data_IF_597248883114
#
_entry.id   IF_597248883114
#
_cell.length_a   1.000
_cell.length_b   1.000
_cell.length_c   1.000
_cell.angle_alpha   90.00
_cell.angle_beta   90.00
_cell.angle_gamma   90.00
#
_symmetry.space_group_name_H-M   'P 1'
#
loop_
_entity.id
_entity.type
_entity.pdbx_description
1 polymer ?
#
# COMPACT_ATOMS: atom_id res chain seq x y z
N UNK A 1 34.92 0.23 -7.07
CA UNK A 1 33.66 0.53 -6.95
C UNK A 1 32.86 0.17 -5.55
N UNK A 2 33.35 -0.17 -4.34
CA UNK A 2 32.60 -0.75 -3.33
C UNK A 2 32.91 0.61 -2.32
N UNK A 3 33.38 1.89 -3.11
CA UNK A 3 33.58 3.09 -2.53
C UNK A 3 32.39 4.09 -2.74
N UNK A 4 31.10 3.76 -3.51
CA UNK A 4 30.13 4.50 -4.10
C UNK A 4 28.47 4.57 -3.18
N UNK A 5 28.47 6.16 -2.76
CA UNK A 5 27.59 6.22 -2.01
C UNK A 5 26.06 6.01 -2.91
N UNK A 6 25.32 5.71 -1.69
CA UNK A 6 24.18 5.17 -2.16
C UNK A 6 23.37 6.33 -2.69
N UNK A 7 22.61 6.28 -4.06
CA UNK A 7 21.36 7.54 -4.18
C UNK A 7 20.04 7.24 -4.01
N UNK A 8 20.07 6.87 -3.31
CA UNK A 8 18.57 6.74 -2.17
C UNK A 8 18.60 7.28 -0.46
N UNK A 9 17.63 7.63 -0.31
CA UNK A 9 17.65 7.93 0.69
C UNK A 9 17.17 6.91 1.76
N UNK A 10 16.94 7.38 3.18
CA UNK A 10 16.91 6.20 3.96
C UNK A 10 15.39 5.29 3.63
N UNK A 11 14.38 6.60 2.86
CA UNK A 11 12.83 5.59 2.61
C UNK A 11 13.29 5.08 1.77
N UNK A 12 14.23 5.01 0.70
CA UNK A 12 14.13 4.34 -0.79
C UNK A 12 14.06 5.51 -2.02
N UNK A 13 13.68 6.66 -1.66
CA UNK A 13 13.28 7.68 -2.65
C UNK A 13 14.90 8.24 -2.94
N UNK A 14 14.55 8.45 -4.11
CA UNK A 14 15.82 8.70 -5.04
C UNK A 14 16.07 10.03 -4.58
N UNK A 15 17.52 9.94 -4.52
CA UNK A 15 18.27 11.68 -3.94
C UNK A 15 18.20 12.58 -5.20
N UNK A 16 17.88 14.02 -5.09
CA UNK A 16 17.73 14.56 -5.96
C UNK A 16 18.86 14.79 -7.37
N UNK A 17 18.01 14.55 -8.44
CA UNK A 17 19.36 14.76 -9.28
C UNK A 17 20.70 15.33 -9.53
N UNK A 18 20.82 16.98 -8.79
CA UNK A 18 21.71 17.00 -8.14
C UNK A 18 23.16 15.91 -7.24
N UNK A 19 22.47 15.76 -6.03
CA UNK A 19 23.08 14.79 -5.38
C UNK A 19 23.12 13.28 -5.65
N UNK A 20 22.36 12.53 -6.45
CA UNK A 20 22.93 11.42 -7.09
C UNK A 20 24.32 11.77 -8.34
N UNK A 21 24.45 12.62 -8.48
CA UNK A 21 25.92 13.39 -9.34
C UNK A 21 27.20 13.12 -8.62
N UNK A 22 26.63 13.90 -7.36
CA UNK A 22 27.63 14.06 -6.48
C UNK A 22 27.95 12.78 -6.25
N UNK A 23 27.17 11.97 -5.51
CA UNK A 23 27.35 10.44 -4.73
C UNK A 23 28.01 9.20 -6.16
N UNK A 24 27.77 9.36 -7.05
CA UNK A 24 28.37 8.93 -8.07
C UNK A 24 30.17 9.30 -8.34
N UNK A 25 29.71 11.05 -8.44
CA UNK A 25 31.33 11.39 -8.64
C UNK A 25 32.35 11.03 -7.88
N UNK A 26 32.11 10.78 -6.38
CA UNK A 26 33.77 10.45 -5.36
C UNK A 26 34.65 9.86 -5.79
N UNK A 27 33.97 8.54 -6.65
CA UNK A 27 35.03 7.51 -6.84
C UNK A 27 35.62 7.20 -8.02
N UNK A 28 35.77 8.75 -8.86
CA UNK A 28 36.35 8.78 -9.68
C UNK A 28 37.64 9.96 -9.21
N UNK A 29 38.79 9.24 -8.97
CA UNK A 29 39.59 9.95 -8.17
C UNK A 29 40.58 10.67 -9.44
N UNK A 30 40.30 12.02 -9.37
CA UNK A 30 41.40 13.13 -9.95
C UNK A 30 42.73 12.70 -8.79
N UNK A 31 44.01 13.04 -9.42
CA UNK A 31 44.73 13.34 -8.00
C UNK A 31 44.82 14.49 -7.28
N UNK A 32 43.62 15.16 -7.63
CA UNK A 32 43.30 16.13 -6.44
C UNK A 32 41.93 16.24 -5.82
N UNK A 33 41.76 16.59 -5.28
CA UNK A 33 40.63 16.23 -3.92
C UNK A 33 39.23 17.26 -4.87
N UNK A 34 38.44 17.22 -4.75
CA UNK A 34 37.01 18.01 -5.15
C UNK A 34 36.43 18.45 -4.43
N UNK A 35 36.87 20.27 -4.53
CA UNK A 35 36.41 21.40 -3.58
C UNK A 35 35.02 21.57 -4.24
N UNK A 36 33.80 21.06 -3.76
CA UNK A 36 32.72 21.42 -4.03
C UNK A 36 32.08 21.16 -5.57
N UNK A 37 30.58 21.66 -5.90
CA UNK A 37 29.91 21.53 -7.42
C UNK A 37 30.80 21.66 -8.73
N UNK A 38 31.01 23.25 -8.83
CA UNK A 38 32.05 24.04 -9.89
C UNK A 38 32.87 22.63 -10.07
N UNK A 39 34.07 22.34 -8.75
CA UNK A 39 35.45 21.92 -9.48
C UNK A 39 34.81 20.16 -10.10
N UNK A 40 33.58 19.77 -9.52
CA UNK A 40 33.21 18.11 -10.40
C UNK A 40 32.91 18.55 -11.52
N UNK A 41 32.07 19.37 -12.43
CA UNK A 41 31.86 19.41 -13.74
C UNK A 41 33.48 20.06 -14.45
N UNK A 42 33.98 20.77 -14.05
CA UNK A 42 35.22 21.19 -14.37
C UNK A 42 36.28 20.39 -14.55
N UNK A 43 36.36 19.40 -13.48
CA UNK A 43 37.47 18.65 -13.39
C UNK A 43 36.93 17.17 -14.26
N UNK A 44 35.74 16.33 -13.50
CA UNK A 44 35.69 15.01 -13.93
C UNK A 44 35.05 14.75 -15.17
N UNK A 45 34.30 15.74 -15.68
CA UNK A 45 33.86 15.44 -17.14
C UNK A 45 34.48 16.02 -18.45
N UNK A 46 35.29 17.31 -18.17
CA UNK A 46 35.55 17.89 -18.74
C UNK A 46 37.37 17.51 -19.28
N UNK A 47 37.94 17.65 -18.11
CA UNK A 47 39.39 17.00 -18.15
C UNK A 47 39.41 15.38 -18.44
N UNK A 48 39.09 14.56 -17.78
CA UNK A 48 39.01 13.20 -18.37
C UNK A 48 38.28 12.95 -19.06
N UNK A 49 37.20 13.62 -19.68
CA UNK A 49 36.57 13.26 -20.80
C UNK A 49 36.98 12.50 -21.67
N UNK A 50 38.30 13.23 -22.53
CA UNK A 50 39.59 12.59 -23.61
C UNK A 50 39.50 11.20 -23.13
N UNK A 51 39.84 11.27 -21.54
CA UNK A 51 40.61 9.63 -20.66
C UNK A 51 39.55 8.63 -21.29
N UNK A 52 38.31 8.92 -21.28
CA UNK A 52 37.11 8.25 -21.16
C UNK A 52 36.77 8.29 -22.32
N UNK A 53 36.68 8.77 -23.25
CA UNK A 53 35.92 8.69 -25.29
C UNK A 53 37.13 8.09 -25.66
N UNK A 54 38.28 8.28 -25.17
CA UNK A 54 39.84 7.55 -25.96
C UNK A 54 40.69 6.72 -25.37
N UNK A 55 40.49 7.05 -24.06
CA UNK A 55 41.98 6.05 -23.48
C UNK A 55 41.43 4.47 -22.86
N UNK A 56 41.75 3.71 -22.78
CA UNK A 56 41.83 2.08 -22.40
C UNK A 56 40.65 1.93 -21.52
N UNK A 57 40.23 0.50 -22.17
CA UNK A 57 39.26 0.24 -21.20
C UNK A 57 39.10 -0.55 -20.34
N UNK A 58 39.12 0.64 -18.87
CA UNK A 58 38.96 -0.49 -17.99
C UNK A 58 37.80 -1.34 -17.39
N UNK A 59 38.17 -2.11 -16.32
CA UNK A 59 37.21 -2.96 -15.91
C UNK A 59 35.80 -1.85 -15.22
N UNK A 60 36.33 -0.63 -14.75
CA UNK A 60 35.06 0.40 -14.54
C UNK A 60 34.69 1.53 -15.95
N UNK A 61 35.23 1.44 -16.64
CA UNK A 61 34.48 1.69 -17.85
C UNK A 61 33.73 0.97 -18.04
N UNK A 62 34.02 -0.27 -18.41
CA UNK A 62 33.03 -1.26 -18.74
C UNK A 62 32.08 -1.75 -18.15
N UNK A 63 31.86 -1.97 -16.69
CA UNK A 63 31.02 -2.06 -15.90
C UNK A 63 30.16 -0.77 -16.11
N UNK A 64 30.44 0.66 -16.19
CA UNK A 64 29.96 2.05 -15.93
C UNK A 64 28.65 1.68 -17.53
N UNK A 65 29.68 1.04 -18.14
CA UNK A 65 28.73 0.92 -19.82
C UNK A 65 27.73 0.03 -19.38
N UNK A 66 27.81 -1.33 -18.97
CA UNK A 66 27.07 -2.28 -19.12
C UNK A 66 25.66 -1.88 -18.02
N UNK A 67 26.59 -1.41 -16.94
CA UNK A 67 25.12 -0.60 -15.81
C UNK A 67 24.40 0.23 -16.53
N UNK A 68 24.80 1.03 -17.46
CA UNK A 68 24.12 2.18 -18.18
C UNK A 68 22.99 1.63 -19.53
N UNK A 69 23.43 0.48 -20.36
CA UNK A 69 22.65 -0.03 -20.97
C UNK A 69 21.54 -1.06 -19.69
N UNK A 70 21.68 -1.70 -19.10
CA UNK A 70 21.00 -2.07 -18.06
C UNK A 70 19.31 -1.19 -17.73
N UNK A 71 20.51 0.10 -17.11
CA UNK A 71 19.14 1.09 -16.63
C UNK A 71 18.48 1.73 -17.91
N UNK A 72 18.86 1.77 -19.04
CA UNK A 72 18.33 2.13 -20.38
C UNK A 72 17.37 1.09 -20.58
N UNK A 73 17.77 -0.24 -20.62
CA UNK A 73 16.74 -1.12 -20.68
C UNK A 73 15.76 -1.52 -20.30
N UNK A 74 15.53 -0.81 -18.86
CA UNK A 74 14.56 -0.99 -17.79
C UNK A 74 13.58 0.22 -17.81
N UNK A 75 14.26 1.59 -18.21
CA UNK A 75 13.49 3.02 -18.86
C UNK A 75 12.99 2.51 -19.92
N UNK A 76 13.17 2.05 -20.61
CA UNK A 76 12.51 1.48 -21.73
C UNK A 76 11.24 0.62 -21.42
N UNK A 77 11.67 -0.43 -21.05
CA UNK A 77 10.44 -1.54 -20.76
C UNK A 77 9.79 -0.57 -19.98
N UNK A 78 9.58 0.45 -19.16
CA UNK A 78 9.11 0.86 -18.24
C UNK A 78 8.02 1.89 -19.16
N UNK A 79 8.33 2.43 -19.86
CA UNK A 79 7.74 3.63 -21.28
C UNK A 79 6.95 3.03 -22.24
N UNK A 80 7.41 1.81 -22.50
CA UNK A 80 6.99 1.08 -23.66
C UNK A 80 6.14 -0.03 -23.64
N UNK A 81 6.24 -0.67 -22.51
CA UNK A 81 5.44 -1.88 -21.44
C UNK A 81 5.55 -2.69 -22.55
N UNK A 82 6.38 -3.10 -23.29
CA UNK A 82 6.79 -3.92 -24.13
C UNK A 82 7.48 -5.00 -23.77
N UNK A 83 7.57 -6.52 -24.75
CA UNK A 83 7.80 -7.41 -24.27
C UNK A 83 9.31 -7.86 -23.64
N UNK A 84 10.05 -8.17 -22.93
CA UNK A 84 11.41 -8.58 -22.25
C UNK A 84 12.53 -9.02 -23.71
N UNK A 85 11.68 -10.09 -24.50
CA UNK A 85 12.70 -10.80 -25.23
C UNK A 85 12.01 -10.30 -26.46
N UNK A 86 11.44 -9.51 -26.98
CA UNK A 86 10.97 -8.73 -28.15
C UNK A 86 11.75 -7.65 -28.15
N UNK A 87 11.86 -6.65 -26.92
CA UNK A 87 12.57 -5.98 -26.76
C UNK A 87 14.11 -6.06 -26.86
N UNK A 88 14.90 -7.27 -26.20
CA UNK A 88 15.91 -7.82 -26.34
C UNK A 88 16.66 -8.02 -27.92
N UNK A 89 15.51 -8.30 -28.69
CA UNK A 89 15.62 -8.74 -30.05
C UNK A 89 15.65 -7.65 -31.02
N UNK A 90 15.32 -6.40 -30.62
CA UNK A 90 15.04 -4.91 -31.34
C UNK A 90 16.73 -4.62 -31.96
N UNK A 91 16.73 -4.08 -33.09
CA UNK A 91 17.52 -3.60 -33.64
C UNK A 91 17.74 -2.40 -33.84
N UNK A 92 18.67 -1.39 -33.99
CA UNK A 92 18.99 0.38 -34.23
C UNK A 92 18.10 0.21 -35.66
N UNK A 93 17.96 -0.48 -36.81
CA UNK A 93 17.52 -0.42 -37.76
C UNK A 93 15.91 -0.51 -37.55
N UNK A 94 15.05 -1.23 -36.38
CA UNK A 94 14.14 -1.31 -36.37
C UNK A 94 13.05 -0.38 -35.85
N UNK A 95 14.19 0.98 -35.70
CA UNK A 95 13.35 1.94 -34.91
C UNK A 95 13.72 3.49 -35.65
N UNK A 96 12.04 3.93 -35.82
CA UNK A 96 11.66 5.38 -36.47
C UNK A 96 11.88 6.24 -35.13
N UNK A 97 12.71 6.96 -35.55
CA UNK A 97 12.92 8.57 -34.28
C UNK A 97 11.78 9.51 -34.71
N UNK A 98 11.19 9.28 -35.37
CA UNK A 98 10.30 10.58 -36.30
C UNK A 98 9.08 9.94 -35.67
N UNK A 99 8.83 9.39 -35.71
CA UNK A 99 7.35 8.27 -35.07
C UNK A 99 7.36 8.12 -33.57
N UNK A 100 8.62 8.47 -32.93
CA UNK A 100 8.28 8.64 -31.71
C UNK A 100 7.48 9.59 -30.62
N UNK A 101 6.19 9.29 -29.95
CA UNK A 101 5.42 10.54 -29.51
C UNK A 101 3.86 10.38 -30.05
N UNK A 102 4.20 10.52 -31.31
CA UNK A 102 2.92 10.36 -32.44
C UNK A 102 1.94 8.78 -33.21
N UNK A 103 3.18 7.52 -33.46
CA UNK A 103 2.40 6.52 -33.80
C UNK A 103 3.55 5.20 -32.65
N UNK A 104 3.58 4.28 -33.73
CA UNK A 104 4.26 3.17 -33.49
C UNK A 104 5.77 3.18 -34.12
N UNK A 105 6.64 3.28 -33.71
CA UNK A 105 7.81 3.63 -33.52
C UNK A 105 9.53 2.24 -34.13
N UNK A 106 8.77 1.49 -33.74
CA UNK A 106 9.48 0.14 -34.25
C UNK A 106 8.22 -1.26 -34.49
N UNK A 107 8.64 -2.15 -35.22
CA UNK A 107 7.54 -3.26 -35.28
C UNK A 107 8.77 -4.61 -35.20
N UNK A 108 7.87 -5.31 -34.43
CA UNK A 108 9.08 -6.66 -34.97
C UNK A 108 7.83 -8.09 -34.63
N UNK A 109 8.13 -8.68 -35.58
CA UNK A 109 7.64 -10.45 -35.92
C UNK A 109 7.38 -10.98 -34.67
N UNK A 110 6.45 -11.20 -33.89
CA UNK A 110 6.90 -12.59 -32.74
C UNK A 110 6.70 -13.98 -33.47
N UNK A 111 7.17 -14.87 -34.16
CA UNK A 111 7.00 -16.23 -34.73
C UNK A 111 6.21 -17.09 -33.67
N UNK A 112 6.45 -16.93 -32.34
CA UNK A 112 5.62 -18.34 -32.33
C UNK A 112 4.37 -17.68 -31.59
N UNK A 113 3.77 -16.71 -31.68
CA UNK A 113 2.60 -16.21 -31.26
C UNK A 113 1.59 -15.69 -32.88
N UNK A 114 2.47 -15.46 -33.95
CA UNK A 114 2.14 -15.45 -35.31
C UNK A 114 1.92 -13.82 -35.37
N UNK A 115 2.04 -12.87 -34.38
CA UNK A 115 2.02 -11.22 -34.78
C UNK A 115 2.92 -10.56 -34.49
N UNK A 116 2.20 -9.57 -35.10
CA UNK A 116 3.57 -8.48 -34.94
C UNK A 116 3.26 -7.61 -33.51
N UNK A 117 4.44 -7.25 -33.22
CA UNK A 117 4.35 -5.95 -31.39
C UNK A 117 5.15 -5.09 -32.27
N UNK A 118 4.21 -4.14 -31.76
CA UNK A 118 4.22 -2.65 -32.40
C UNK A 118 4.79 -2.05 -31.47
N UNK A 119 5.72 -1.27 -31.36
CA UNK A 119 6.29 -0.81 -30.26
C UNK A 119 6.02 1.11 -29.92
N UNK A 120 5.30 1.66 -28.85
CA UNK A 120 4.77 2.88 -28.79
C UNK A 120 5.26 3.53 -27.32
N UNK A 121 5.80 4.77 -27.70
CA UNK A 121 5.95 5.51 -26.49
C UNK A 121 5.79 7.06 -26.39
N UNK A 122 5.61 7.48 -24.92
CA UNK A 122 6.02 8.85 -24.91
C UNK A 122 6.73 9.54 -25.42
N UNK A 123 7.07 10.73 -26.05
CA UNK A 123 7.96 11.85 -26.28
C UNK A 123 9.10 11.64 -25.35
N UNK A 124 9.03 11.27 -24.03
CA UNK A 124 10.30 11.26 -23.04
C UNK A 124 10.71 9.97 -23.28
N UNK A 125 10.38 9.26 -24.40
CA UNK A 125 11.44 8.05 -24.35
C UNK A 125 12.75 8.73 -25.29
N UNK A 126 12.32 9.50 -26.35
CA UNK A 126 13.34 9.73 -27.52
C UNK A 126 14.22 10.58 -26.95
N UNK A 127 13.96 11.55 -25.92
CA UNK A 127 15.14 11.83 -25.34
C UNK A 127 16.92 11.26 -25.04
N UNK A 128 15.50 10.10 -24.29
CA UNK A 128 16.61 8.97 -23.66
C UNK A 128 17.35 8.12 -24.86
N UNK A 129 16.37 8.08 -25.58
CA UNK A 129 16.97 6.94 -26.69
C UNK A 129 17.70 7.29 -27.68
N UNK A 130 17.91 8.60 -28.03
CA UNK A 130 18.82 9.70 -28.40
C UNK A 130 20.09 9.38 -28.01
N UNK A 131 20.31 9.69 -26.19
CA UNK A 131 21.31 9.53 -25.46
C UNK A 131 22.02 8.04 -25.51
N UNK A 132 20.99 6.80 -25.58
CA UNK A 132 21.37 5.81 -25.40
C UNK A 132 22.06 5.55 -26.87
N UNK A 133 21.60 5.90 -27.78
CA UNK A 133 22.29 5.51 -29.37
C UNK A 133 23.76 6.15 -29.17
N UNK A 134 24.14 7.81 -28.83
CA UNK A 134 25.38 8.01 -28.63
C UNK A 134 26.33 7.19 -27.82
N UNK A 135 25.61 6.23 -27.04
CA UNK A 135 26.95 5.55 -26.13
C UNK A 135 26.79 4.15 -26.78
N UNK A 136 25.86 3.78 -27.94
CA UNK A 136 25.57 2.04 -28.31
C UNK A 136 26.45 2.87 -29.96
N UNK A 137 26.74 4.00 -30.71
CA UNK A 137 27.86 4.37 -31.35
C UNK A 137 29.11 4.24 -31.00
N UNK A 138 29.38 5.14 -29.65
CA UNK A 138 30.54 4.92 -28.94
C UNK A 138 31.62 3.92 -28.68
N UNK A 139 30.48 2.82 -28.36
CA UNK A 139 30.80 1.34 -28.46
C UNK A 139 31.43 0.92 -29.51
N UNK A 140 30.79 0.82 -30.17
CA UNK A 140 31.01 0.28 -32.06
C UNK A 140 31.91 0.98 -32.13
N UNK A 141 32.51 2.30 -32.45
CA UNK A 141 33.45 2.72 -32.41
C UNK A 141 35.07 2.83 -32.20
N UNK A 142 34.77 1.13 -30.86
CA UNK A 142 35.88 0.67 -30.24
C UNK A 142 36.48 -0.50 -30.97
N UNK A 143 35.67 -0.52 -32.25
CA UNK A 143 36.50 -2.10 -32.90
C UNK A 143 36.47 -3.22 -32.49
N UNK A 144 35.67 -3.55 -31.09
CA UNK A 144 35.59 -4.58 -30.60
C UNK A 144 35.40 -5.82 -31.06
N UNK A 145 35.63 -7.15 -31.02
CA UNK A 145 35.38 -8.21 -31.60
C UNK A 145 33.71 -9.00 -31.03
N UNK A 146 32.91 -9.50 -31.45
CA UNK A 146 31.23 -10.18 -31.28
C UNK A 146 30.44 -9.82 -32.17
N UNK A 147 29.94 -11.29 -31.97
CA UNK A 147 28.30 -11.09 -32.88
C UNK A 147 27.01 -11.10 -32.85
N UNK A 148 27.10 -9.60 -32.84
CA UNK A 148 25.81 -8.55 -32.10
C UNK A 148 25.37 -8.02 -33.11
N UNK A 149 25.75 -7.90 -34.57
CA UNK A 149 25.56 -7.17 -35.49
C UNK A 149 24.74 -6.01 -35.59
N UNK A 150 23.22 -5.40 -35.78
CA UNK A 150 22.77 -4.23 -35.14
C UNK A 150 21.65 -4.16 -34.07
N UNK A 151 21.75 -5.11 -33.07
CA UNK A 151 21.06 -5.19 -31.92
C UNK A 151 21.26 -4.05 -31.23
N UNK A 152 19.97 -3.81 -30.69
CA UNK A 152 20.28 -2.58 -30.34
C UNK A 152 20.80 -2.50 -28.32
N UNK A 153 20.02 -3.80 -27.83
CA UNK A 153 20.91 -3.24 -26.74
C UNK A 153 22.23 -4.64 -26.55
N UNK A 154 23.03 -3.74 -26.45
CA UNK A 154 24.82 -4.61 -26.03
C UNK A 154 25.85 -4.41 -25.03
N UNK A 155 26.20 -5.14 -24.26
CA UNK A 155 27.01 -5.04 -23.51
C UNK A 155 28.29 -5.83 -23.75
N UNK A 156 29.39 -5.67 -22.88
CA UNK A 156 30.70 -5.24 -23.31
C UNK A 156 31.25 -6.97 -22.20
N UNK A 157 31.31 -7.86 -22.60
CA UNK A 157 32.27 -9.12 -22.21
C UNK A 157 33.32 -9.18 -21.15
N UNK A 158 33.80 -9.95 -20.63
CA UNK A 158 34.40 -10.09 -19.69
C UNK A 158 36.01 -10.17 -20.71
N UNK A 159 36.10 -10.95 -21.60
CA UNK A 159 36.97 -10.88 -22.87
C UNK A 159 36.86 -9.72 -23.93
N UNK A 160 36.58 -8.42 -23.23
CA UNK A 160 36.15 -7.61 -23.89
C UNK A 160 35.82 -7.50 -25.55
N UNK A 161 34.94 -8.47 -25.47
CA UNK A 161 33.83 -8.97 -26.54
C UNK A 161 32.62 -8.05 -26.88
N UNK A 162 31.91 -7.47 -27.59
CA UNK A 162 30.29 -7.39 -27.54
C UNK A 162 29.77 -8.69 -27.76
N UNK A 163 28.63 -8.55 -26.79
CA UNK A 163 27.62 -9.40 -26.40
C UNK A 163 26.50 -9.11 -26.15
N UNK A 164 25.13 -9.62 -27.04
CA UNK A 164 23.95 -9.31 -26.84
C UNK A 164 23.87 -9.36 -25.07
N UNK A 165 22.66 -8.25 -25.23
CA UNK A 165 22.34 -8.31 -23.61
C UNK A 165 21.25 -9.48 -23.40
N UNK A 166 21.09 -9.90 -22.54
CA UNK A 166 20.95 -11.21 -21.87
C UNK A 166 19.58 -10.76 -20.75
N UNK A 167 18.68 -11.67 -20.24
CA UNK A 167 17.61 -11.11 -19.50
C UNK A 167 18.19 -11.18 -18.17
N UNK A 168 19.27 -12.11 -17.82
CA UNK A 168 20.09 -12.36 -16.50
C UNK A 168 21.30 -11.09 -16.08
N UNK A 169 21.74 -10.47 -17.21
CA UNK A 169 22.51 -9.72 -17.30
C UNK A 169 23.05 -8.88 -16.22
N UNK A 170 21.48 -8.19 -15.57
CA UNK A 170 21.18 -7.41 -15.24
C UNK A 170 21.73 -7.27 -13.33
N UNK A 171 21.07 -8.11 -13.43
CA UNK A 171 20.71 -8.71 -11.53
C UNK A 171 22.42 -8.59 -10.93
N UNK A 172 22.98 -9.15 -11.35
CA UNK A 172 24.45 -8.80 -10.70
C UNK A 172 25.03 -7.61 -10.85
N UNK A 173 24.79 -6.36 -11.78
CA UNK A 173 24.94 -5.28 -12.18
C UNK A 173 24.52 -4.45 -10.93
N UNK A 174 22.95 -4.68 -10.40
CA UNK A 174 23.11 -3.87 -9.30
C UNK A 174 22.60 -4.27 -7.94
N UNK A 175 22.98 -5.86 -8.07
CA UNK A 175 23.21 -5.98 -6.80
C UNK A 175 24.74 -6.02 -6.08
N UNK A 176 25.33 -5.85 -7.02
CA UNK A 176 26.92 -5.27 -6.78
C UNK A 176 27.11 -3.84 -6.43
N UNK A 177 26.20 -2.69 -6.89
CA UNK A 177 26.08 -1.76 -7.34
C UNK A 177 25.86 -0.63 -5.67
N UNK A 178 26.91 -0.31 -5.34
CA UNK A 178 26.31 0.60 -4.25
C UNK A 178 25.22 1.99 -4.58
N UNK A 179 24.76 1.21 -5.29
CA UNK A 179 24.21 3.39 -6.49
C UNK A 179 22.20 2.14 -5.92
N UNK A 180 22.60 1.41 -5.53
CA UNK A 180 21.52 0.73 -5.83
C UNK A 180 20.64 -0.38 -4.01
N UNK A 181 21.74 0.11 -3.04
CA UNK A 181 21.71 -0.52 -1.86
C UNK A 181 20.62 -0.11 -1.13
N UNK A 182 20.15 -1.22 -0.35
CA UNK A 182 18.71 -0.91 0.20
C UNK A 182 17.59 -0.95 -0.40
N UNK A 183 17.68 -0.89 -1.58
CA UNK A 183 16.70 -0.88 -2.70
C UNK A 183 15.94 -2.04 -3.23
N UNK A 184 14.57 -2.76 -2.79
CA UNK A 184 14.42 -3.88 -3.39
C UNK A 184 14.16 -4.46 -5.09
N UNK A 185 15.36 -5.44 -5.56
CA UNK A 185 15.40 -5.47 -6.90
C UNK A 185 14.28 -5.77 -7.32
N UNK A 186 13.86 -5.04 -8.58
CA UNK A 186 12.62 -4.88 -9.17
C UNK A 186 13.07 -5.87 -10.73
N UNK A 187 12.65 -6.27 -10.83
CA UNK A 187 13.20 -7.81 -12.01
C UNK A 187 12.26 -6.95 -13.22
N UNK A 188 12.78 -7.44 -14.74
CA UNK A 188 12.41 -6.64 -15.78
C UNK A 188 10.65 -7.86 -15.95
N UNK A 189 10.36 -8.10 -15.36
CA UNK A 189 9.15 -8.83 -15.82
C UNK A 189 8.34 -7.90 -14.67
N UNK A 190 9.08 -7.63 -13.59
CA UNK A 190 7.61 -6.83 -12.18
C UNK A 190 7.65 -5.22 -12.97
N UNK A 191 8.87 -4.50 -14.05
CA UNK A 191 8.59 -3.52 -13.93
C UNK A 191 8.05 -2.99 -15.59
N UNK A 192 7.55 -4.24 -15.94
CA UNK A 192 6.54 -4.62 -17.73
C UNK A 192 5.44 -4.57 -16.73
N UNK A 193 4.98 -5.53 -16.13
CA UNK A 193 3.97 -5.95 -14.78
C UNK A 193 3.03 -4.37 -14.42
N UNK A 194 4.18 -3.72 -13.82
CA UNK A 194 3.45 -2.39 -13.20
C UNK A 194 3.44 -0.92 -14.02
N UNK A 195 4.32 -1.42 -15.10
CA UNK A 195 3.78 -0.16 -16.66
C UNK A 195 2.72 -0.82 -16.85
N UNK A 196 2.32 -1.99 -16.79
CA UNK A 196 1.04 -2.76 -17.93
C UNK A 196 -0.03 -2.65 -16.91
N UNK A 197 0.05 -2.46 -15.37
CA UNK A 197 -1.18 -1.64 -14.44
C UNK A 197 -1.35 -0.35 -14.74
N UNK A 198 -0.41 0.61 -14.74
CA UNK A 198 -0.70 2.14 -14.89
C UNK A 198 -1.32 2.11 -16.08
N UNK A 199 -0.81 1.31 -17.11
CA UNK A 199 -1.57 1.87 -18.52
C UNK A 199 -3.28 1.20 -18.37
N UNK A 200 -4.02 0.38 -17.62
CA UNK A 200 -5.02 -0.33 -17.28
C UNK A 200 -5.45 0.48 -16.44
N UNK A 201 -4.84 1.20 -15.33
CA UNK A 201 -5.73 2.46 -14.87
C UNK A 201 -5.70 3.71 -15.75
N UNK A 202 -4.96 3.56 -16.09
CA UNK A 202 -5.32 5.36 -16.23
C UNK A 202 -6.01 5.02 -18.18
N UNK A 203 -6.89 4.05 -18.25
CA UNK A 203 -7.51 3.76 -19.65
C UNK A 203 -8.27 3.69 -19.22
N UNK A 204 -9.52 4.09 -18.05
CA UNK A 204 -10.64 4.33 -17.80
C UNK A 204 -11.76 3.23 -18.35
N UNK A 205 -11.37 2.27 -18.69
CA UNK A 205 -12.13 1.32 -19.16
C UNK A 205 -11.81 0.91 -20.58
N UNK A 206 -11.08 1.46 -20.92
CA UNK A 206 -10.74 0.83 -22.45
C UNK A 206 -9.79 -0.16 -22.85
N UNK A 207 -9.96 -1.35 -22.57
CA UNK A 207 -10.14 -2.30 -22.66
C UNK A 207 -8.71 -2.84 -23.87
N UNK A 208 -9.54 -2.56 -25.29
CA UNK A 208 -9.10 -2.69 -26.49
C UNK A 208 -7.54 -1.34 -26.76
N UNK A 209 -7.31 -0.44 -26.08
CA UNK A 209 -6.46 1.04 -26.20
C UNK A 209 -5.44 0.08 -25.81
N UNK A 210 -5.41 -0.38 -24.01
CA UNK A 210 -4.69 -1.36 -23.35
C UNK A 210 -4.37 -2.52 -24.13
N UNK A 211 -4.92 -3.16 -24.60
CA UNK A 211 -4.40 -4.62 -25.37
C UNK A 211 -3.72 -4.25 -26.39
N UNK A 212 -3.68 -3.44 -27.14
CA UNK A 212 -3.25 -2.57 -28.49
C UNK A 212 -1.67 -2.51 -27.74
N UNK A 213 -1.80 -1.28 -26.63
CA UNK A 213 -0.39 -0.89 -26.20
C UNK A 213 0.37 -1.97 -25.39
N UNK A 214 0.06 -3.01 -24.74
CA UNK A 214 0.52 -3.84 -24.22
C UNK A 214 1.14 -4.88 -25.19
N UNK A 215 0.60 -5.05 -26.76
CA UNK A 215 0.90 -6.33 -27.21
C UNK A 215 0.43 -7.63 -26.99
N UNK A 216 -1.02 -7.47 -26.58
CA UNK A 216 -1.76 -8.76 -26.01
C UNK A 216 -3.16 -8.56 -25.94
N UNK A 217 -3.55 -10.25 -25.91
CA UNK A 217 -4.76 -10.14 -26.74
C UNK A 217 -5.88 -9.78 -25.62
N UNK A 218 -7.02 -9.31 -26.46
CA UNK A 218 -8.17 -8.70 -25.57
C UNK A 218 -8.54 -9.13 -24.14
N UNK A 219 -8.58 -10.77 -24.38
CA UNK A 219 -9.05 -11.58 -23.75
C UNK A 219 -8.37 -11.71 -22.48
N UNK A 220 -6.52 -11.66 -22.38
CA UNK A 220 -5.25 -11.54 -21.42
C UNK A 220 -5.81 -10.32 -20.80
N UNK A 221 -5.75 -8.93 -21.86
CA UNK A 221 -5.88 -7.75 -20.69
C UNK A 221 -7.03 -7.42 -20.67
N UNK A 222 -8.15 -8.29 -20.58
CA UNK A 222 -9.84 -8.18 -19.50
C UNK A 222 -9.64 -8.91 -18.46
N UNK A 223 -8.83 -10.11 -18.53
CA UNK A 223 -8.66 -10.86 -16.86
C UNK A 223 -7.51 -9.73 -16.40
N UNK A 224 -6.69 -9.40 -16.35
CA UNK A 224 -5.73 -8.45 -16.04
C UNK A 224 -6.63 -7.32 -15.50
N UNK A 225 -7.56 -6.58 -16.18
CA UNK A 225 -8.52 -5.75 -16.00
C UNK A 225 -8.56 -5.45 -14.59
N UNK A 226 -10.12 -6.44 -14.63
CA UNK A 226 -10.95 -7.22 -13.67
C UNK A 226 -10.28 -7.80 -12.28
N UNK A 227 -9.04 -8.29 -12.52
CA UNK A 227 -8.18 -8.22 -11.08
C UNK A 227 -8.13 -7.00 -10.42
N UNK A 228 -7.48 -6.02 -11.69
CA UNK A 228 -7.26 -5.12 -11.04
C UNK A 228 -8.30 -3.66 -10.30
N UNK A 229 -9.13 -3.88 -11.14
CA UNK A 229 -11.30 -3.24 -10.67
C UNK A 229 -11.20 -3.66 -9.30
N UNK A 230 -11.15 -5.17 -9.35
CA UNK A 230 -11.79 -5.41 -8.11
C UNK A 230 -11.07 -5.11 -6.86
N UNK A 231 -9.71 -4.95 -6.87
CA UNK A 231 -8.70 -4.34 -5.80
C UNK A 231 -9.40 -3.31 -5.58
N UNK A 232 -9.39 -2.15 -6.82
CA UNK A 232 -9.43 -0.45 -6.63
C UNK A 232 -11.18 -0.60 -5.63
N UNK A 233 -12.24 -1.42 -5.96
CA UNK A 233 -13.58 -1.17 -5.78
C UNK A 233 -13.56 -1.59 -4.09
N UNK A 234 -12.85 -2.96 -4.07
CA UNK A 234 -12.11 -3.06 -2.30
C UNK A 234 -11.91 -1.88 -1.49
N UNK A 235 -10.76 -1.30 -2.21
CA UNK A 235 -10.18 0.01 -1.49
C UNK A 235 -11.19 1.09 -1.06
N UNK A 236 -12.22 1.52 -2.24
CA UNK A 236 -12.68 2.48 -2.03
C UNK A 236 -14.06 2.03 -1.16
N UNK A 237 -14.54 0.59 -1.15
CA UNK A 237 -15.39 0.05 -0.56
C UNK A 237 -15.29 0.56 1.61
N UNK A 238 -13.93 0.21 1.75
CA UNK A 238 -13.42 -0.12 2.83
C UNK A 238 -13.09 2.05 2.89
N UNK A 239 -12.68 2.62 2.75
CA UNK A 239 -12.53 3.92 2.74
C UNK A 239 -13.96 4.78 3.01
N UNK A 240 -14.90 4.31 2.20
CA UNK A 240 -16.23 4.68 2.59
C UNK A 240 -16.90 4.08 3.78
N UNK A 241 -16.53 2.87 4.15
CA UNK A 241 -17.06 2.38 5.35
C UNK A 241 -16.10 2.53 6.28
N UNK A 242 -14.81 2.92 6.41
CA UNK A 242 -14.78 3.77 7.55
C UNK A 242 -14.98 5.20 7.44
N UNK A 243 -15.19 5.76 6.39
CA UNK A 243 -15.56 6.92 6.28
C UNK A 243 -16.94 7.66 7.22
N UNK A 244 -17.98 6.64 7.06
CA UNK A 244 -19.35 6.27 7.59
C UNK A 244 -19.29 5.77 8.95
N UNK A 245 -18.21 4.83 9.31
CA UNK A 245 -17.83 4.51 10.99
C UNK A 245 -17.12 5.40 12.09
N UNK A 246 -16.56 6.42 11.17
CA UNK A 246 -15.59 7.67 11.89
C UNK A 246 -16.57 8.84 11.57
N UNK A 247 -17.79 8.98 11.51
CA UNK A 247 -18.80 10.33 11.29
C UNK A 247 -19.70 9.53 12.48
N UNK A 248 -20.38 7.95 12.14
CA UNK A 248 -21.02 7.52 13.01
C UNK A 248 -20.52 7.47 14.91
N UNK A 249 -19.34 7.18 15.09
CA UNK A 249 -18.28 7.32 16.42
C UNK A 249 -18.36 8.91 16.82
N UNK A 250 -18.61 9.85 15.77
CA UNK A 250 -18.29 11.39 16.30
C UNK A 250 -20.16 11.71 16.52
N UNK A 251 -20.55 11.11 16.26
CA UNK A 251 -22.10 11.70 16.14
C UNK A 251 -23.02 12.38 17.89
N UNK A 252 -22.61 11.18 18.45
CA UNK A 252 -22.71 11.56 20.22
C UNK A 252 -21.31 12.33 20.96
N UNK A 253 -20.90 12.20 20.03
CA UNK A 253 -19.57 12.95 20.48
C UNK A 253 -19.31 14.42 20.85
N UNK A 254 -18.49 14.91 21.70
CA UNK A 254 -18.14 16.31 21.72
C UNK A 254 -16.18 15.87 21.64
N UNK A 255 -15.94 15.08 21.38
CA UNK A 255 -14.39 14.50 21.29
C UNK A 255 -14.03 13.44 20.18
N UNK A 256 -12.72 13.77 19.76
CA UNK A 256 -12.33 12.51 19.14
C UNK A 256 -11.62 11.32 20.18
N UNK A 257 -11.00 11.62 21.10
CA UNK A 257 -10.51 10.85 22.18
C UNK A 257 -11.36 9.60 22.14
N UNK A 258 -11.29 8.07 22.88
CA UNK A 258 -11.77 7.63 23.78
C UNK A 258 -12.26 8.30 24.94
N UNK A 259 -13.67 8.08 25.28
CA UNK A 259 -14.03 8.74 26.62
C UNK A 259 -14.20 7.89 27.71
N UNK A 260 -13.09 7.99 28.58
CA UNK A 260 -12.62 7.17 29.47
C UNK A 260 -13.96 6.88 30.70
N UNK A 261 -14.05 5.83 31.31
CA UNK A 261 -14.54 5.09 32.29
C UNK A 261 -14.38 4.45 33.55
N UNK A 262 -15.54 4.76 34.30
CA UNK A 262 -14.75 4.90 36.14
C UNK A 262 -14.25 2.80 36.45
N UNK A 263 -13.33 2.97 36.70
CA UNK A 263 -13.41 1.80 37.67
C UNK A 263 -13.75 1.13 38.94
N UNK A 264 -14.62 0.74 38.99
CA UNK A 264 -14.94 0.39 40.15
C UNK A 264 -14.32 0.19 41.37
N UNK A 265 -14.82 -0.14 42.36
CA UNK A 265 -14.21 0.09 43.31
C UNK A 265 -15.13 -0.50 44.98
N UNK A 266 -15.00 -1.98 45.05
CA UNK A 266 -16.40 -2.39 46.45
C UNK A 266 -16.31 -1.76 47.23
N UNK A 267 -15.47 -0.50 48.12
CA UNK A 267 -16.30 0.45 48.74
C UNK A 267 -17.13 1.85 48.56
N UNK A 268 -16.52 2.11 47.11
CA UNK A 268 -17.24 3.20 46.63
C UNK A 268 -18.21 3.01 45.56
N UNK A 269 -18.37 1.58 45.25
CA UNK A 269 -19.75 1.40 43.98
C UNK A 269 -20.42 0.41 44.47
N UNK A 270 -21.36 0.18 43.76
CA UNK A 270 -22.62 -0.35 43.91
C UNK A 270 -23.11 -1.28 42.46
N UNK A 271 -23.16 -2.48 42.55
CA UNK A 271 -23.42 -3.19 41.37
C UNK A 271 -24.78 -2.85 40.94
N UNK A 272 -24.91 -2.76 39.73
CA UNK A 272 -25.97 -2.56 38.87
C UNK A 272 -26.22 -3.51 37.91
N UNK A 273 -27.42 -3.15 37.06
CA UNK A 273 -27.82 -4.61 35.72
C UNK A 273 -26.62 -4.28 34.87
N UNK A 274 -25.96 -2.95 34.53
CA UNK A 274 -25.08 -2.77 33.23
C UNK A 274 -23.76 -2.99 34.07
N UNK A 275 -23.66 -2.73 34.93
CA UNK A 275 -22.04 -2.90 35.26
C UNK A 275 -22.17 -2.12 37.16
N UNK A 276 -21.44 -1.41 37.42
CA UNK A 276 -21.40 -0.70 38.71
C UNK A 276 -21.69 0.51 38.32
N UNK A 277 -22.18 1.24 39.57
CA UNK A 277 -22.61 2.56 39.79
C UNK A 277 -21.76 3.33 40.85
N UNK A 278 -21.23 4.54 41.03
CA UNK A 278 -20.66 5.28 42.36
C UNK A 278 -21.54 6.53 42.83
N UNK A 279 -22.59 6.76 41.85
CA UNK A 279 -23.82 6.98 42.87
C UNK A 279 -24.55 7.07 44.18
N UNK A 280 -23.70 6.33 45.42
CA UNK A 280 -24.23 6.03 46.40
C UNK A 280 -25.05 7.01 46.68
N UNK A 281 -25.32 8.05 46.60
CA UNK A 281 -26.01 9.26 47.79
C UNK A 281 -27.71 9.33 46.45
N UNK A 282 -27.86 8.90 45.71
CA UNK A 282 -29.05 8.85 44.50
C UNK A 282 -28.71 10.11 44.25
N UNK A 283 -27.59 10.74 43.65
CA UNK A 283 -27.71 12.20 42.99
C UNK A 283 -28.71 12.16 41.75
N UNK A 284 -28.86 13.47 40.71
CA UNK A 284 -29.76 13.65 39.41
C UNK A 284 -28.61 12.40 38.80
N UNK A 285 -28.78 11.81 37.76
CA UNK A 285 -27.75 11.12 37.03
C UNK A 285 -27.00 12.32 36.27
N UNK A 286 -25.67 12.19 35.79
CA UNK A 286 -25.25 13.21 34.74
C UNK A 286 -24.65 12.64 33.43
N UNK A 287 -24.90 13.23 32.76
CA UNK A 287 -24.11 12.80 31.55
C UNK A 287 -22.71 13.33 31.52
N UNK A 288 -21.18 11.73 30.90
CA UNK A 288 -19.63 12.49 31.13
C UNK A 288 -19.85 13.07 30.22
N UNK A 289 -18.58 14.24 30.58
CA UNK A 289 -17.53 14.65 29.77
C UNK A 289 -17.31 13.95 28.61
N UNK A 290 -17.67 15.20 27.45
CA UNK A 290 -16.89 14.26 25.83
C UNK A 290 -18.12 13.61 25.30
N UNK A 291 -19.39 13.33 25.89
CA UNK A 291 -20.52 13.62 24.53
C UNK A 291 -21.25 14.56 24.83
N UNK A 292 -22.03 14.12 23.57
CA UNK A 292 -22.96 15.52 23.33
C UNK A 292 -24.15 15.57 23.43
N UNK A 293 -25.18 16.03 22.82
CA UNK A 293 -26.57 16.23 23.62
C UNK A 293 -27.46 15.49 22.71
N UNK A 294 -26.66 14.61 21.38
CA UNK A 294 -27.18 13.55 20.56
C UNK A 294 -27.15 11.93 21.49
N UNK A 295 -26.07 11.95 22.42
CA UNK A 295 -25.86 10.78 23.22
C UNK A 295 -27.20 10.73 24.36
N UNK A 296 -27.80 9.23 24.41
CA UNK A 296 -28.02 8.60 25.38
C UNK A 296 -28.89 9.75 26.95
N UNK A 297 -29.56 10.01 27.20
CA UNK A 297 -29.80 11.10 28.40
C UNK A 297 -29.33 9.70 29.63
N UNK A 298 -28.83 9.66 30.03
CA UNK A 298 -28.73 8.96 31.48
C UNK A 298 -29.86 8.98 32.26
N UNK A 299 -30.66 7.63 32.48
CA UNK A 299 -31.88 8.07 33.59
C UNK A 299 -31.72 6.82 34.56
N UNK A 300 -31.87 6.68 35.54
CA UNK A 300 -31.86 5.95 36.79
C UNK A 300 -32.49 4.70 36.52
N UNK A 301 -32.52 3.63 36.83
CA UNK A 301 -33.31 2.28 36.40
C UNK A 301 -33.53 2.25 34.46
N UNK A 302 -33.05 2.89 33.34
CA UNK A 302 -32.56 2.70 32.92
C UNK A 302 -31.41 1.91 32.29
N UNK A 303 -31.21 0.70 32.30
CA UNK A 303 -30.00 0.48 32.91
C UNK A 303 -28.68 0.59 31.33
N UNK A 304 -29.35 0.76 30.34
CA UNK A 304 -28.93 0.94 28.89
C UNK A 304 -28.05 2.09 28.76
N UNK A 305 -28.82 3.48 29.46
CA UNK A 305 -28.07 4.23 29.46
C UNK A 305 -27.40 4.82 30.42
N UNK A 306 -26.87 4.29 31.34
CA UNK A 306 -26.15 4.14 32.53
C UNK A 306 -24.36 4.27 31.63
N UNK A 307 -24.19 3.44 30.60
CA UNK A 307 -23.05 3.74 29.64
C UNK A 307 -22.49 4.91 29.64
N UNK A 308 -23.75 5.73 29.71
CA UNK A 308 -23.06 7.03 28.94
C UNK A 308 -23.05 8.13 29.77
N UNK A 309 -23.44 7.61 31.11
CA UNK A 309 -23.56 8.11 33.03
C UNK A 309 -22.43 8.69 33.44
N UNK A 310 -21.84 9.39 33.75
CA UNK A 310 -20.88 9.81 34.59
C UNK A 310 -20.22 9.18 35.67
N UNK A 311 -21.22 8.29 36.29
CA UNK A 311 -21.43 7.76 37.62
C UNK A 311 -21.38 6.25 37.04
N UNK A 312 -21.15 5.95 35.97
CA UNK A 312 -20.80 4.27 35.67
C UNK A 312 -19.37 4.07 36.12
N UNK A 313 -19.56 3.22 36.20
CA UNK A 313 -18.29 2.01 36.81
C UNK A 313 -17.94 0.68 36.20
N UNK A 314 -17.06 -0.12 36.23
CA UNK A 314 -16.95 -1.31 35.64
C UNK A 314 -15.86 -2.12 36.48
N UNK A 315 -16.29 -2.96 36.94
CA UNK A 315 -15.24 -3.95 37.96
C UNK A 315 -15.11 -4.66 36.46
N UNK A 316 -13.35 -5.00 36.20
CA UNK A 316 -12.72 -5.58 35.28
C UNK A 316 -12.71 -7.36 35.62
N UNK A 317 -13.95 -8.06 36.25
CA UNK A 317 -14.07 -9.11 36.41
C UNK A 317 -15.49 -9.77 35.65
N UNK A 318 -15.16 -10.87 35.85
CA UNK A 318 -16.54 -11.71 35.01
C UNK A 318 -17.95 -11.06 35.14
N UNK A 319 -18.21 -11.25 36.55
CA UNK A 319 -19.52 -10.83 36.61
C UNK A 319 -20.42 -9.23 35.55
N UNK A 320 -19.28 -8.32 36.14
CA UNK A 320 -19.33 -6.79 35.02
C UNK A 320 -19.30 -6.95 33.78
N UNK A 321 -18.36 -7.23 33.19
CA UNK A 321 -17.95 -8.06 31.68
C UNK A 321 -19.26 -9.03 31.41
N UNK A 322 -19.98 -9.44 32.51
CA UNK A 322 -21.02 -10.78 31.87
C UNK A 322 -22.17 -10.08 31.67
N UNK A 323 -22.41 -8.97 32.48
CA UNK A 323 -23.57 -8.30 31.93
C UNK A 323 -23.74 -7.14 31.01
N UNK A 324 -22.34 -6.27 30.80
CA UNK A 324 -21.96 -5.51 29.94
C UNK A 324 -22.09 -6.03 28.28
N UNK A 325 -21.87 -7.43 28.20
CA UNK A 325 -21.81 -8.23 26.94
C UNK A 325 -23.07 -9.01 26.59
N UNK A 326 -24.15 -9.70 27.97
CA UNK A 326 -25.47 -9.63 27.88
C UNK A 326 -26.21 -8.74 27.17
N UNK A 327 -25.98 -6.95 27.97
CA UNK A 327 -26.65 -6.36 27.73
C UNK A 327 -26.61 -6.04 26.22
N UNK A 328 -25.20 -5.94 25.63
CA UNK A 328 -25.02 -6.07 24.22
C UNK A 328 -25.67 -6.97 23.23
N UNK A 329 -26.05 -7.78 24.09
CA UNK A 329 -26.84 -9.25 23.31
C UNK A 329 -28.20 -8.84 23.30
N UNK A 330 -29.01 -8.16 24.34
CA UNK A 330 -30.44 -7.72 24.79
C UNK A 330 -30.60 -6.43 23.46
N UNK A 331 -29.63 -5.78 23.83
CA UNK A 331 -29.82 -4.42 22.27
C UNK A 331 -29.57 -4.94 20.90
N UNK A 332 -29.34 -6.28 20.75
CA UNK A 332 -29.24 -6.36 19.58
C UNK A 332 -30.80 -7.22 19.17
N UNK A 333 -30.92 -8.24 19.95
CA UNK A 333 -32.13 -8.61 19.66
C UNK A 333 -33.67 -7.91 19.99
N UNK A 334 -33.53 -6.66 20.60
CA UNK A 334 -34.38 -5.95 20.65
C UNK A 334 -34.68 -5.35 19.65
N UNK A 335 -33.53 -4.28 18.99
CA UNK A 335 -33.62 -3.90 17.86
C UNK A 335 -33.60 -4.64 16.61
N UNK A 336 -33.69 -5.72 16.50
CA UNK A 336 -33.95 -6.27 15.44
C UNK A 336 -35.62 -6.93 15.45
N UNK A 337 -36.35 -7.26 16.47
CA UNK A 337 -37.93 -7.01 17.23
C UNK A 337 -38.60 -6.03 16.77
N UNK A 338 -38.05 -4.79 17.08
CA UNK A 338 -38.43 -3.14 16.80
C UNK A 338 -38.42 -2.35 15.54
N UNK A 339 -37.30 -3.44 14.74
CA UNK A 339 -37.11 -3.09 12.86
C UNK A 339 -37.43 -1.82 12.93
N UNK A 340 -36.83 -0.72 13.63
CA UNK A 340 -36.45 0.43 12.96
C UNK A 340 -34.89 0.98 13.54
N UNK A 341 -35.13 1.36 11.99
CA UNK A 341 -33.50 1.76 11.24
C UNK A 341 -33.24 3.19 12.34
N UNK A 342 -33.84 4.15 12.19
CA UNK A 342 -33.81 5.52 13.01
C UNK A 342 -33.76 5.36 14.26
N UNK A 343 -34.17 4.62 15.62
CA UNK A 343 -33.85 4.05 16.42
C UNK A 343 -32.57 3.09 16.98
N UNK A 344 -32.25 2.21 16.17
CA UNK A 344 -31.13 1.82 15.67
C UNK A 344 -29.62 2.54 15.74
N UNK A 345 -29.31 3.72 14.85
CA UNK A 345 -29.01 5.08 14.60
C UNK A 345 -28.86 5.38 15.53
N UNK A 346 -29.71 5.96 16.21
CA UNK A 346 -29.86 6.85 17.94
C UNK A 346 -29.39 6.56 18.63
N UNK A 347 -29.84 5.48 19.16
CA UNK A 347 -29.99 4.45 20.31
C UNK A 347 -28.96 3.32 20.72
N UNK A 348 -29.48 2.64 19.61
CA UNK A 348 -28.24 0.92 19.93
C UNK A 348 -27.26 0.84 19.66
N UNK A 349 -26.84 1.52 18.25
CA UNK A 349 -25.94 1.51 17.58
C UNK A 349 -24.75 2.11 18.53
N UNK A 350 -25.04 3.74 18.94
CA UNK A 350 -24.21 4.31 20.05
C UNK A 350 -23.78 3.45 21.44
N UNK A 351 -24.79 2.83 21.78
CA UNK A 351 -24.62 1.76 22.81
C UNK A 351 -24.08 0.60 22.43
N UNK A 352 -24.02 0.33 21.87
CA UNK A 352 -23.37 -0.83 20.91
C UNK A 352 -21.73 -0.52 21.09
N UNK A 353 -21.35 0.97 20.41
CA UNK A 353 -19.94 1.44 20.09
C UNK A 353 -19.45 1.75 21.74
N UNK A 354 -20.19 2.12 22.38
CA UNK A 354 -20.05 2.67 24.06
C UNK A 354 -19.61 1.56 24.67
N UNK A 355 -20.15 0.29 24.63
CA UNK A 355 -19.83 -1.01 24.95
C UNK A 355 -18.40 -1.56 24.26
N UNK A 356 -18.17 -1.60 23.36
CA UNK A 356 -16.83 -2.05 22.77
C UNK A 356 -15.82 -0.76 23.17
N UNK A 357 -16.32 -0.21 23.08
CA UNK A 357 -14.76 1.11 23.98
C UNK A 357 -14.70 0.70 25.46
N UNK A 358 -15.41 0.94 26.22
CA UNK A 358 -15.56 0.56 27.69
C UNK A 358 -14.39 -1.45 27.70
N UNK A 359 -15.34 -1.95 26.94
CA UNK A 359 -14.48 -2.98 27.23
C UNK A 359 -12.53 -3.27 26.75
N UNK A 360 -12.31 -2.69 25.61
CA UNK A 360 -11.21 -1.56 25.10
C UNK A 360 -10.49 -1.00 26.53
N UNK A 361 -11.15 -0.16 27.35
CA UNK A 361 -10.33 0.79 28.26
C UNK A 361 -10.27 -0.50 29.06
N UNK A 362 -10.62 -1.07 29.41
CA UNK A 362 -10.44 -2.58 30.20
C UNK A 362 -9.11 -3.43 30.28
N UNK A 363 -9.25 -3.94 28.46
CA UNK A 363 -8.44 -4.54 28.32
C UNK A 363 -6.69 -3.67 28.39
N UNK A 364 -7.00 -2.46 27.99
CA UNK A 364 -5.77 -1.74 27.77
C UNK A 364 -5.17 -1.65 29.13
N UNK A 365 -5.79 -1.69 30.36
CA UNK A 365 -5.01 -1.53 31.81
C UNK A 365 -4.57 -2.54 32.40
N UNK A 366 -4.90 -4.07 31.48
CA UNK A 366 -4.15 -5.04 31.87
C UNK A 366 -4.69 -6.69 31.17
N UNK A 367 -3.51 -7.21 30.44
CA UNK A 367 -3.76 -7.99 29.72
C UNK A 367 -4.48 -9.56 30.46
N UNK A 368 -3.91 -9.51 31.66
CA UNK A 368 -5.10 -10.84 32.65
C UNK A 368 -6.64 -10.27 31.82
N UNK A 369 -6.81 -9.21 32.09
CA UNK A 369 -8.43 -9.34 31.66
C UNK A 369 -9.12 -9.87 30.37
N UNK A 370 -8.01 -10.17 29.67
CA UNK A 370 -8.03 -11.10 27.85
C UNK A 370 -8.90 -12.64 28.32
N UNK A 371 -8.46 -13.54 29.82
CA UNK A 371 -9.22 -14.38 29.65
C UNK A 371 -10.52 -14.35 30.17
N UNK A 372 -10.84 -13.20 30.83
CA UNK A 372 -11.98 -13.36 31.70
C UNK A 372 -12.86 -13.15 30.54
N UNK A 373 -12.73 -11.96 29.61
CA UNK A 373 -13.15 -11.70 28.38
C UNK A 373 -14.14 -12.68 27.22
N UNK A 374 -13.09 -13.94 27.49
CA UNK A 374 -13.11 -14.75 26.25
C UNK A 374 -13.70 -15.42 26.85
N UNK A 375 -14.09 -16.08 27.91
CA UNK A 375 -14.39 -16.57 28.72
C UNK A 375 -15.93 -16.39 29.15
N UNK A 376 -15.88 -14.99 29.36
CA UNK A 376 -17.63 -14.48 29.43
C UNK A 376 -18.31 -14.52 28.14
N UNK A 377 -17.12 -14.21 26.58
CA UNK A 377 -17.77 -14.65 24.63
C UNK A 377 -18.41 -16.36 25.17
N UNK A 378 -17.71 -17.58 25.57
CA UNK A 378 -17.79 -18.49 25.38
C UNK A 378 -19.28 -18.56 25.92
N UNK A 379 -19.43 -18.19 27.31
CA UNK A 379 -20.82 -18.56 27.94
C UNK A 379 -21.94 -17.40 27.16
N UNK A 380 -21.25 -16.41 26.78
CA UNK A 380 -22.71 -15.52 25.60
C UNK A 380 -23.02 -17.07 24.36
N UNK A 381 -21.97 -17.18 23.99
CA UNK A 381 -21.91 -17.92 23.04
C UNK A 381 -22.93 -19.36 23.13
N UNK A 382 -22.93 -19.62 24.52
CA UNK A 382 -23.62 -20.76 24.86
C UNK A 382 -25.19 -20.26 24.97
N UNK A 383 -25.23 -18.87 25.18
CA UNK A 383 -26.74 -18.99 25.44
C UNK A 383 -27.19 -18.51 27.04
N UNK A 384 -25.69 -18.42 27.71
CA UNK A 384 -26.06 -18.19 29.16
C UNK A 384 -25.14 -16.83 29.59
N UNK A 385 -26.84 -16.28 29.63
CA UNK A 385 -26.55 -14.92 29.82
C UNK A 385 -26.90 -14.65 31.49
N UNK A 386 -25.99 -12.97 31.80
CA UNK A 386 -26.20 -12.76 33.02
C UNK A 386 -27.88 -12.78 33.88
N UNK A 387 -27.57 -13.05 35.34
CA UNK A 387 -29.05 -13.79 35.97
C UNK A 387 -29.96 -12.59 35.45
N UNK A 388 -30.04 -10.89 35.41
CA UNK A 388 -30.29 -10.16 35.24
C UNK A 388 -31.34 -9.64 33.73
N UNK A 389 -30.44 -10.40 32.66
CA UNK A 389 -30.44 -9.65 31.38
C UNK A 389 -31.03 -11.53 30.75
N UNK A 390 -30.74 -12.42 31.11
CA UNK A 390 -31.43 -13.83 31.17
C UNK A 390 -32.98 -13.55 30.48
N UNK A 391 -33.82 -13.26 31.89
CA UNK A 391 -34.78 -13.33 31.49
C UNK A 391 -35.97 -12.54 30.53
N UNK A 392 -35.19 -11.37 30.19
CA UNK A 392 -35.05 -10.59 28.65
C UNK A 392 -34.85 -11.02 27.73
N UNK A 393 -33.72 -11.47 27.48
CA UNK A 393 -33.45 -12.32 26.16
C UNK A 393 -33.96 -13.27 26.01
N UNK A 394 -34.47 -14.04 26.58
CA UNK A 394 -35.32 -15.58 26.68
C UNK A 394 -36.45 -14.72 26.33
N UNK A 395 -36.96 -13.78 26.73
CA UNK A 395 -38.51 -13.38 26.04
C UNK A 395 -38.36 -12.85 24.88
N UNK A 396 -37.51 -12.18 24.94
CA UNK A 396 -37.10 -11.45 23.18
C UNK A 396 -37.04 -12.07 22.20
N UNK A 397 -36.10 -13.50 22.54
CA UNK A 397 -35.46 -14.74 21.73
C UNK A 397 -37.06 -15.44 21.35
N UNK A 398 -38.18 -15.68 22.26
CA UNK A 398 -39.48 -16.05 22.26
C UNK A 398 -40.30 -15.38 20.59
N UNK A 399 -40.32 -13.63 21.03
CA UNK A 399 -40.80 -13.11 20.25
C UNK A 399 -39.90 -13.29 18.70
N UNK A 400 -38.91 -12.81 18.82
CA UNK A 400 -38.13 -13.08 17.65
C UNK A 400 -38.53 -14.28 17.09
N UNK A 401 -38.47 -15.18 17.24
CA UNK A 401 -39.00 -16.90 16.99
C UNK A 401 -40.37 -16.74 16.64
N UNK A 402 -41.18 -15.86 17.03
CA UNK A 402 -42.94 -16.28 16.54
C UNK A 402 -42.75 -15.51 15.27
N UNK A 403 -42.07 -14.01 15.18
CA UNK A 403 -42.64 -12.71 14.22
C UNK A 403 -41.62 -13.69 12.83
N UNK A 404 -40.61 -15.01 13.23
CA UNK A 404 -39.32 -15.69 12.08
C UNK A 404 -40.77 -16.82 11.47
N UNK A 405 -41.66 -17.40 11.95
CA UNK A 405 -42.91 -18.08 11.84
C UNK A 405 -43.78 -17.53 11.30
N UNK A 406 -44.44 -16.64 11.55
CA UNK A 406 -45.22 -15.36 10.83
C UNK A 406 -45.07 -14.95 9.23
N UNK A 407 -43.66 -14.89 8.80
CA UNK A 407 -43.21 -14.53 8.01
C UNK A 407 -42.77 -16.19 7.12
#
# INVERSE_FOLDING_TARGET
>A
MKDLSNCFDVNGAPLPKKDIGYAVSKNFKSKSGFHGKRGFYDKTLIFNRCEWRSGSLTFQKIYAYNLSVFCFFQIYLGLTAANVQTTLDLKISDIDLSAIGSSSFAKKHKFRAGRSVEFTASSKLKKELLRYLKLREWVEGLGLSGDVGDYLFVKIGENQTLKRLERSSGNWLIRGSPLFKGIPIISSRDIRQLSGEYFIRKSQGKISLVAKKLNNSIATTTKSYTSIDLESQAIEMNDFHEAVSSKVRKFDRATVEPISVNLASDCKTERIAAGSCSNLDGGTPLRREGFNTEAPEPSCGTFESCLFCEYFAIHPDFQDIHKILSLREALRIASLIRNDPEHYEAVVKPALLRIEEILAFVLDKNECYGEVLSKVEEEIEMGKYNLHWNRQIQALLSRYNELLIEH
#
